data_IF_087067919151
#
_entry.id   IF_087067919151
#
_cell.length_a   1.000
_cell.length_b   1.000
_cell.length_c   1.000
_cell.angle_alpha   90.00
_cell.angle_beta   90.00
_cell.angle_gamma   90.00
#
_symmetry.space_group_name_H-M   'P 1'
#
loop_
_entity.id
_entity.type
_entity.pdbx_description
1 polymer ?
#
# COMPACT_ATOMS: atom_id res chain seq x y z
N UNK A 1 -11.26 -32.58 -15.72
CA UNK A 1 -10.15 -33.92 -15.23
C UNK A 1 -9.06 -33.61 -15.10
N UNK A 2 -8.61 -33.24 -13.63
CA UNK A 2 -7.61 -32.66 -13.75
C UNK A 2 -6.50 -34.18 -12.87
N UNK A 3 -5.73 -34.55 -14.45
CA UNK A 3 -5.25 -35.77 -13.92
C UNK A 3 -4.77 -35.94 -12.96
N UNK A 4 -4.83 -37.18 -12.02
CA UNK A 4 -4.52 -37.23 -10.63
C UNK A 4 -2.55 -38.05 -10.47
N UNK A 5 -2.01 -36.77 -10.23
CA UNK A 5 -0.63 -36.68 -10.31
C UNK A 5 -0.39 -37.79 -9.64
N UNK A 6 1.24 -38.52 -10.48
CA UNK A 6 1.39 -39.57 -9.57
C UNK A 6 2.20 -39.23 -8.38
N UNK A 7 2.01 -40.20 -7.03
CA UNK A 7 2.80 -39.68 -6.09
C UNK A 7 4.35 -39.52 -5.97
N UNK A 8 4.92 -39.42 -6.45
CA UNK A 8 6.28 -39.16 -7.07
C UNK A 8 6.09 -37.85 -7.76
N UNK A 9 5.85 -37.34 -8.79
CA UNK A 9 5.40 -36.12 -9.42
C UNK A 9 5.11 -35.03 -8.52
N UNK A 10 4.23 -35.39 -7.27
CA UNK A 10 3.83 -34.88 -6.35
C UNK A 10 5.04 -34.37 -5.76
N UNK A 11 5.89 -35.67 -5.34
CA UNK A 11 7.11 -35.04 -4.36
C UNK A 11 8.21 -34.05 -5.17
N UNK A 12 8.81 -34.52 -6.54
CA UNK A 12 8.86 -33.44 -7.14
C UNK A 12 8.73 -32.06 -6.76
N UNK A 13 7.24 -32.00 -7.68
CA UNK A 13 6.69 -30.88 -7.10
C UNK A 13 7.14 -30.41 -5.98
N UNK A 14 6.47 -30.56 -5.13
CA UNK A 14 6.98 -29.93 -3.24
C UNK A 14 8.18 -30.31 -3.38
N UNK A 15 9.18 -30.98 -3.84
CA UNK A 15 10.75 -30.05 -3.57
C UNK A 15 11.09 -29.32 -4.30
N UNK A 16 10.86 -29.22 -5.58
CA UNK A 16 10.94 -27.88 -6.55
C UNK A 16 10.32 -26.42 -5.86
N UNK A 17 8.90 -26.84 -5.30
CA UNK A 17 8.36 -25.79 -4.37
C UNK A 17 8.91 -25.06 -3.33
N UNK A 18 9.62 -26.26 -2.33
CA UNK A 18 10.22 -25.80 -1.25
C UNK A 18 11.91 -24.91 -1.41
N UNK A 19 12.38 -25.31 -2.42
CA UNK A 19 13.48 -24.74 -2.47
C UNK A 19 13.18 -23.21 -3.40
N UNK A 20 12.14 -23.48 -3.94
CA UNK A 20 11.89 -21.74 -4.68
C UNK A 20 10.83 -21.26 -3.75
N UNK A 21 10.65 -21.14 -2.71
CA UNK A 21 10.13 -20.63 -1.61
C UNK A 21 10.66 -20.72 -0.41
N UNK A 22 12.17 -21.74 -0.82
CA UNK A 22 12.94 -20.91 0.36
C UNK A 22 13.31 -19.63 0.85
N UNK A 23 13.76 -19.16 1.73
CA UNK A 23 13.86 -17.83 2.36
C UNK A 23 14.76 -16.86 1.65
N UNK A 24 15.77 -17.52 1.33
CA UNK A 24 16.93 -16.98 0.36
C UNK A 24 16.59 -16.98 -1.35
N UNK A 25 15.81 -17.76 -1.50
CA UNK A 25 15.64 -17.87 -2.85
C UNK A 25 14.28 -16.51 -3.42
N UNK A 26 13.55 -16.72 -2.56
CA UNK A 26 12.09 -15.82 -2.31
C UNK A 26 12.33 -14.23 -2.00
N UNK A 27 13.27 -14.44 -1.16
CA UNK A 27 13.44 -12.51 -0.84
C UNK A 27 14.05 -11.85 -1.91
N UNK A 28 14.83 -12.74 -2.58
CA UNK A 28 15.70 -12.19 -3.61
C UNK A 28 14.38 -11.42 -4.96
N UNK A 29 13.95 -12.71 -5.09
CA UNK A 29 12.79 -12.59 -6.07
C UNK A 29 11.94 -11.32 -5.85
N UNK A 30 11.54 -11.36 -4.55
CA UNK A 30 10.69 -10.42 -3.64
C UNK A 30 11.33 -9.00 -3.99
N UNK A 31 12.47 -9.01 -3.65
CA UNK A 31 13.28 -7.76 -3.89
C UNK A 31 12.89 -7.13 -5.60
N UNK A 32 13.14 -8.05 -6.26
CA UNK A 32 12.90 -7.56 -7.83
C UNK A 32 11.13 -6.98 -8.22
N UNK A 33 10.64 -7.77 -7.16
CA UNK A 33 9.33 -8.06 -7.98
C UNK A 33 8.59 -6.74 -6.68
N UNK A 34 9.52 -6.00 -5.70
CA UNK A 34 9.12 -4.62 -4.60
C UNK A 34 9.12 -3.63 -5.91
N UNK A 35 9.53 -3.35 -7.36
CA UNK A 35 9.90 -2.09 -7.81
C UNK A 35 8.55 -2.18 -8.07
N UNK A 36 7.62 -3.10 -8.58
CA UNK A 36 6.00 -2.89 -9.74
C UNK A 36 5.19 -2.45 -8.20
N UNK A 37 5.74 -2.18 -7.19
CA UNK A 37 5.09 -1.70 -6.34
C UNK A 37 4.84 -0.57 -5.54
N UNK A 38 3.87 0.32 -5.41
CA UNK A 38 4.26 1.51 -4.50
C UNK A 38 2.87 1.99 -3.65
N UNK A 39 3.77 2.42 -2.71
CA UNK A 39 2.43 2.54 -1.83
C UNK A 39 2.58 4.17 -1.67
N UNK A 40 0.78 4.57 -1.85
CA UNK A 40 0.21 5.82 -1.73
C UNK A 40 -0.79 6.16 -0.93
N UNK A 41 -0.31 7.40 -1.03
CA UNK A 41 -1.96 7.96 -0.70
C UNK A 41 -3.32 8.45 -1.79
N UNK A 42 -2.47 8.95 -2.49
CA UNK A 42 -3.76 9.26 -3.78
C UNK A 42 -3.46 8.53 -4.93
N UNK A 43 -4.54 6.89 -4.97
CA UNK A 43 -3.77 6.24 -6.39
C UNK A 43 -4.90 6.57 -7.33
N UNK A 44 -4.03 6.87 -8.97
CA UNK A 44 -4.66 7.55 -9.92
C UNK A 44 -5.81 6.36 -10.64
N UNK A 45 -5.94 5.14 -9.63
CA UNK A 45 -6.90 4.06 -10.46
C UNK A 45 -8.57 4.83 -10.15
N UNK A 46 -8.49 5.44 -9.09
CA UNK A 46 -9.71 6.00 -8.82
C UNK A 46 -10.25 7.01 -9.47
N UNK A 47 -9.42 7.35 -10.60
CA UNK A 47 -9.41 8.39 -11.55
C UNK A 47 -10.04 7.55 -13.14
N UNK A 48 -9.27 6.12 -13.38
CA UNK A 48 -9.63 5.35 -13.86
C UNK A 48 -8.69 4.49 -14.02
N UNK A 49 -9.60 2.76 -14.12
CA UNK A 49 -8.49 1.83 -13.71
C UNK A 49 -7.12 1.60 -14.65
N UNK A 50 -7.22 2.09 -15.94
CA UNK A 50 -5.83 2.30 -16.91
C UNK A 50 -4.97 3.51 -16.47
N UNK A 51 -5.11 3.91 -15.36
CA UNK A 51 -4.37 5.50 -15.50
C UNK A 51 -3.20 5.16 -14.87
N UNK A 52 -1.96 5.56 -15.09
CA UNK A 52 -0.49 5.76 -14.68
C UNK A 52 -0.10 6.78 -14.58
N UNK A 53 0.25 6.72 -12.86
CA UNK A 53 0.63 8.36 -12.70
C UNK A 53 1.62 8.01 -11.80
N UNK A 54 3.15 8.75 -11.07
CA UNK A 54 3.73 8.54 -10.22
C UNK A 54 3.14 8.29 -8.59
N UNK A 55 3.95 7.52 -7.85
CA UNK A 55 3.16 7.04 -6.87
C UNK A 55 3.26 8.49 -5.78
N UNK A 56 2.02 8.54 -4.93
CA UNK A 56 2.17 9.90 -4.21
C UNK A 56 2.06 9.48 -2.76
N UNK A 57 2.99 10.01 -2.16
CA UNK A 57 2.65 9.44 -0.10
C UNK A 57 2.58 10.96 0.25
N UNK A 58 1.36 11.56 0.39
CA UNK A 58 0.90 12.94 0.76
C UNK A 58 1.16 12.63 2.59
N UNK A 59 2.30 13.51 2.77
CA UNK A 59 2.39 14.10 4.38
C UNK A 59 2.25 15.60 4.94
N UNK A 60 1.28 16.34 4.69
CA UNK A 60 1.11 17.14 5.63
C UNK A 60 -0.02 18.21 6.40
N UNK A 61 0.48 18.80 6.80
CA UNK A 61 0.08 19.08 8.43
C UNK A 61 -0.94 19.82 8.08
N UNK A 62 -2.26 18.96 9.10
CA UNK A 62 -3.63 19.80 8.95
C UNK A 62 -3.32 21.19 9.87
N UNK A 63 -4.29 21.92 9.52
CA UNK A 63 -4.75 22.86 9.89
C UNK A 63 -6.31 23.08 10.56
N UNK A 64 -6.33 23.96 11.59
CA UNK A 64 -7.86 23.68 12.14
C UNK A 64 -8.69 25.45 11.39
N UNK A 65 -8.84 25.70 10.24
CA UNK A 65 -9.35 26.87 9.55
C UNK A 65 -10.41 26.49 9.20
N UNK A 66 -11.38 25.05 9.34
CA UNK A 66 -12.47 24.65 9.02
C UNK A 66 -12.47 23.73 7.86
N UNK A 67 -11.58 23.81 7.06
CA UNK A 67 -11.67 22.49 5.98
C UNK A 67 -11.17 21.37 6.27
N UNK A 68 -11.66 20.41 5.89
CA UNK A 68 -11.54 19.03 6.01
C UNK A 68 -10.24 18.26 4.89
N UNK A 69 -9.33 18.11 5.04
CA UNK A 69 -8.28 17.78 4.10
C UNK A 69 -7.62 16.66 4.66
N UNK A 70 -6.98 15.27 3.91
CA UNK A 70 -6.39 14.50 4.12
C UNK A 70 -5.03 14.27 4.93
N UNK A 71 -4.63 15.88 5.49
CA UNK A 71 -3.56 16.23 6.54
C UNK A 71 -4.32 16.39 7.53
N UNK A 72 -5.55 16.73 7.73
CA UNK A 72 -6.34 16.32 8.98
C UNK A 72 -6.23 15.00 9.88
N UNK A 73 -6.31 14.21 8.95
CA UNK A 73 -6.71 12.91 9.32
C UNK A 73 -5.94 11.67 8.96
N UNK A 74 -5.55 10.56 10.08
CA UNK A 74 -4.67 9.49 10.54
C UNK A 74 -5.39 8.57 9.72
N UNK A 75 -4.81 7.73 8.78
CA UNK A 75 -5.51 7.05 7.71
C UNK A 75 -4.37 5.99 6.93
N UNK A 76 -4.06 4.44 6.48
CA UNK A 76 -4.26 3.62 6.41
C UNK A 76 -3.61 4.11 4.87
N UNK A 77 -2.15 4.17 4.11
CA UNK A 77 -1.87 3.98 2.87
C UNK A 77 -2.03 2.94 2.45
N UNK A 78 -2.36 2.95 0.79
CA UNK A 78 -2.75 2.31 -0.35
C UNK A 78 -1.65 1.76 -0.91
N UNK A 79 -2.13 1.03 -1.81
CA UNK A 79 -0.86 0.52 -2.44
C UNK A 79 -1.48 0.61 -4.19
N UNK A 80 -0.15 0.83 -5.23
CA UNK A 80 -0.53 0.72 -6.33
C UNK A 80 0.61 -0.46 -6.75
N UNK A 81 -0.08 -1.41 -7.60
CA UNK A 81 0.93 -2.10 -8.57
C UNK A 81 -0.19 -2.50 -9.66
N UNK A 82 1.05 -2.84 -10.76
CA UNK A 82 0.93 -3.54 -12.17
C UNK A 82 0.15 -4.58 -11.97
N UNK A 83 0.36 -5.79 -11.14
CA UNK A 83 -0.05 -6.96 -11.10
C UNK A 83 -0.15 -7.68 -9.74
N UNK A 84 -1.50 -8.30 -9.88
CA UNK A 84 -1.67 -8.71 -8.75
C UNK A 84 -0.78 -9.78 -7.52
N UNK A 85 0.11 -10.30 -8.39
CA UNK A 85 1.37 -11.31 -8.32
C UNK A 85 2.87 -10.55 -7.50
N UNK A 86 2.20 -9.37 -7.03
CA UNK A 86 3.21 -9.02 -5.94
C UNK A 86 2.43 -8.36 -4.89
N UNK A 87 1.39 -8.94 -4.46
CA UNK A 87 0.61 -8.59 -3.15
C UNK A 87 1.18 -8.86 -1.86
N UNK A 88 1.79 -10.48 -2.07
CA UNK A 88 2.34 -11.19 -1.13
C UNK A 88 3.74 -10.65 -0.78
N UNK A 89 4.30 -9.72 -1.59
CA UNK A 89 5.56 -8.87 -1.04
C UNK A 89 5.39 -8.00 0.04
N UNK A 90 3.98 -7.11 0.07
CA UNK A 90 3.71 -6.08 0.50
C UNK A 90 2.75 -6.44 1.79
N UNK A 91 2.15 -7.03 1.53
CA UNK A 91 1.74 -8.81 2.99
C UNK A 91 2.82 -8.81 3.88
N UNK A 92 3.99 -9.39 3.41
CA UNK A 92 5.04 -9.57 3.92
C UNK A 92 5.77 -8.07 4.41
N UNK A 93 5.75 -7.16 4.11
CA UNK A 93 6.41 -5.77 4.65
C UNK A 93 5.43 -5.38 5.81
N UNK A 94 4.23 -5.40 5.99
CA UNK A 94 3.47 -5.24 6.43
C UNK A 94 3.35 -6.42 7.64
N UNK A 95 4.18 -7.31 7.91
CA UNK A 95 3.66 -8.08 8.82
C UNK A 95 4.27 -7.56 10.27
N UNK A 96 3.57 -7.73 11.27
CA UNK A 96 3.64 -7.38 12.52
C UNK A 96 4.95 -8.21 13.36
N UNK A 97 5.71 -7.49 13.67
CA UNK A 97 6.95 -8.34 14.84
C UNK A 97 6.31 -8.08 15.80
N UNK A 98 7.11 -8.90 16.69
CA UNK A 98 6.65 -9.32 18.59
C UNK A 98 6.32 -7.57 18.86
N UNK A 99 7.33 -7.06 18.26
CA UNK A 99 7.26 -5.30 19.12
C UNK A 99 6.29 -4.04 18.23
N UNK A 100 5.70 -4.80 17.46
CA UNK A 100 4.13 -4.33 16.93
C UNK A 100 4.41 -3.37 15.86
N UNK A 101 5.71 -3.06 15.48
CA UNK A 101 6.33 -2.67 14.04
C UNK A 101 6.02 -3.68 12.78
N UNK A 102 6.04 -2.59 11.65
CA UNK A 102 5.82 -3.49 10.78
C UNK A 102 7.68 -4.16 10.07
N UNK A 103 7.87 -4.80 9.13
CA UNK A 103 8.90 -5.11 8.45
C UNK A 103 9.37 -4.28 7.63
N UNK A 104 8.48 -3.17 7.03
CA UNK A 104 9.08 -2.30 6.42
C UNK A 104 9.59 -1.18 7.68
N UNK A 105 9.31 -0.92 8.13
CA UNK A 105 9.55 -0.02 9.73
C UNK A 105 10.97 -0.43 10.02
N UNK A 106 10.66 -1.58 10.16
CA UNK A 106 12.61 -2.60 10.58
C UNK A 106 13.21 -2.31 9.68
N UNK A 107 13.12 -2.21 8.22
CA UNK A 107 14.12 -1.97 7.50
C UNK A 107 14.39 -0.34 7.34
N UNK A 108 13.96 0.59 7.30
CA UNK A 108 13.40 2.12 7.32
C UNK A 108 14.43 2.15 8.47
N UNK A 109 14.37 2.06 10.47
CA UNK A 109 15.05 1.76 11.07
C UNK A 109 16.41 1.54 10.97
N UNK A 110 16.70 0.69 9.86
CA UNK A 110 18.12 -0.34 10.05
C UNK A 110 18.04 -1.00 11.57
N UNK A 111 17.08 -1.53 11.81
CA UNK A 111 17.29 -2.49 12.90
C UNK A 111 18.06 -3.26 13.29
N UNK A 112 18.72 -4.02 14.36
CA UNK A 112 19.35 -5.19 14.33
C UNK A 112 19.07 -6.63 14.02
N UNK A 113 17.46 -6.83 14.44
CA UNK A 113 16.85 -7.56 14.01
C UNK A 113 16.78 -7.58 12.08
N UNK A 114 16.83 -6.64 11.83
CA UNK A 114 16.22 -6.68 10.28
C UNK A 114 17.60 -7.36 9.84
N UNK A 115 18.85 -6.57 9.98
CA UNK A 115 19.86 -6.99 9.75
C UNK A 115 20.01 -8.93 9.44
N UNK A 116 20.01 -9.20 11.02
CA UNK A 116 19.85 -10.83 11.36
C UNK A 116 18.86 -11.70 10.53
N UNK A 117 17.87 -11.24 10.61
CA UNK A 117 16.66 -11.80 9.78
C UNK A 117 16.72 -11.48 8.25
N UNK A 118 17.80 -10.27 7.54
CA UNK A 118 17.82 -10.35 6.26
C UNK A 118 19.55 -10.80 5.93
N UNK A 119 20.21 -11.35 7.16
CA UNK A 119 21.68 -11.76 6.28
C UNK A 119 21.68 -13.48 5.72
N UNK A 120 21.71 -13.25 4.64
CA UNK A 120 21.43 -14.64 4.07
C UNK A 120 22.89 -14.47 3.17
N UNK A 121 23.54 -15.68 3.25
CA UNK A 121 24.63 -16.23 2.09
C UNK A 121 25.14 -15.40 1.01
N UNK A 122 23.54 -15.65 0.43
CA UNK A 122 23.90 -15.13 -1.33
C UNK A 122 23.40 -13.98 -1.53
N UNK A 123 23.40 -12.49 -0.71
CA UNK A 123 22.69 -11.36 -0.77
C UNK A 123 23.13 -10.48 -0.09
N UNK A 124 23.55 -9.00 -0.34
CA UNK A 124 23.55 -8.04 0.17
C UNK A 124 22.19 -7.69 0.89
N UNK A 125 22.48 -7.06 2.37
CA UNK A 125 21.64 -6.76 3.02
C UNK A 125 21.19 -5.39 2.46
N UNK A 126 22.32 -4.51 2.25
CA UNK A 126 21.86 -3.07 1.71
C UNK A 126 21.22 -2.86 0.01
N UNK A 127 20.86 -3.78 -0.65
CA UNK A 127 20.82 -3.72 -1.58
C UNK A 127 19.23 -4.40 -1.77
N UNK A 128 18.86 -5.44 -0.79
CA UNK A 128 17.69 -5.85 -0.71
C UNK A 128 16.89 -4.63 -0.01
N UNK A 129 16.90 -3.99 1.28
CA UNK A 129 16.81 -2.93 1.89
C UNK A 129 16.68 -1.66 0.88
N UNK A 130 17.08 -1.32 -0.09
CA UNK A 130 17.16 -0.08 -1.17
C UNK A 130 16.11 -1.19 -1.90
N UNK A 131 16.13 -2.04 -2.59
CA UNK A 131 15.14 -2.12 -3.33
C UNK A 131 13.87 -2.37 -2.53
N UNK A 132 13.54 -3.19 -1.12
CA UNK A 132 12.04 -2.65 -0.57
C UNK A 132 11.83 -1.29 -0.01
N UNK A 133 12.74 -0.60 0.27
CA UNK A 133 12.65 0.83 0.15
C UNK A 133 11.99 1.93 -0.79
N UNK A 134 12.53 1.32 -1.77
CA UNK A 134 11.99 2.04 -3.08
C UNK A 134 10.27 1.93 -3.40
N UNK A 135 9.81 1.17 -2.77
CA UNK A 135 8.24 0.81 -2.63
C UNK A 135 7.24 2.35 -2.35
N UNK A 136 8.29 2.84 -1.06
CA UNK A 136 7.87 4.20 -0.27
C UNK A 136 8.63 5.53 -1.02
N UNK A 137 9.56 5.54 -1.89
CA UNK A 137 9.79 6.17 -2.76
C UNK A 137 8.98 6.66 -4.10
N UNK A 138 8.44 8.18 -4.02
CA UNK A 138 7.80 8.75 -4.83
C UNK A 138 8.69 9.00 -5.80
N UNK A 139 8.40 8.28 -7.26
CA UNK A 139 9.48 8.33 -8.16
C UNK A 139 9.59 10.20 -8.45
N UNK A 140 11.06 10.58 -8.50
CA UNK A 140 11.79 11.95 -8.31
C UNK A 140 10.76 12.70 -9.57
N UNK A 141 10.39 11.78 -10.73
CA UNK A 141 9.89 12.51 -11.62
C UNK A 141 8.14 12.44 -11.88
N UNK A 142 7.85 14.08 -11.55
CA UNK A 142 5.96 13.77 -11.43
C UNK A 142 5.71 13.29 -13.00
N UNK A 143 5.02 12.36 -12.79
CA UNK A 143 4.58 11.73 -13.99
C UNK A 143 3.30 12.06 -13.83
N UNK A 144 1.86 12.54 -15.21
CA UNK A 144 0.37 12.51 -15.05
C UNK A 144 0.24 12.03 -16.02
N UNK A 145 -0.87 11.09 -16.14
CA UNK A 145 -1.90 10.66 -17.48
C UNK A 145 -2.69 11.26 -17.94
N UNK A 146 -3.22 11.60 -19.10
CA UNK A 146 -4.26 12.03 -19.59
C UNK A 146 -5.60 11.32 -18.98
N UNK A 147 -5.61 10.30 -18.60
CA UNK A 147 -7.10 10.06 -17.76
C UNK A 147 -7.02 10.04 -16.63
N UNK A 148 -6.17 11.13 -16.25
CA UNK A 148 -6.73 11.97 -15.08
C UNK A 148 -7.59 12.99 -14.98
N UNK A 149 -8.29 13.57 -14.00
CA UNK A 149 -8.81 14.79 -14.11
C UNK A 149 -8.04 15.60 -13.77
N UNK A 150 -7.95 16.29 -15.09
CA UNK A 150 -7.08 17.90 -15.11
C UNK A 150 -7.85 19.43 -15.33
N UNK A 151 -7.19 19.90 -14.51
CA UNK A 151 -8.13 21.39 -14.34
C UNK A 151 -7.18 22.64 -13.95
N UNK A 152 -7.15 23.15 -15.67
CA UNK A 152 -7.03 24.99 -15.25
C UNK A 152 -7.31 25.78 -13.92
N UNK A 153 -6.61 26.12 -13.06
CA UNK A 153 -6.47 27.35 -11.55
C UNK A 153 -5.83 27.80 -12.41
N UNK A 154 -7.04 29.10 -12.39
CA UNK A 154 -6.55 30.59 -13.10
C UNK A 154 -5.50 31.53 -11.57
N UNK A 155 -4.59 32.17 -12.22
CA UNK A 155 -3.78 33.06 -11.24
C UNK A 155 -4.05 34.36 -11.75
N UNK A 156 -3.41 35.09 -11.20
CA UNK A 156 -2.59 37.06 -11.31
C UNK A 156 -2.26 36.73 -12.98
N UNK A 157 -2.52 38.05 -13.72
CA UNK A 157 -2.09 38.10 -14.66
C UNK A 157 -2.24 37.23 -16.05
N UNK A 158 -3.05 36.52 -16.39
CA UNK A 158 -3.81 35.40 -16.55
C UNK A 158 -2.85 34.02 -17.11
N UNK A 159 -1.78 33.93 -15.65
CA UNK A 159 -1.23 32.90 -15.39
C UNK A 159 -2.49 31.79 -14.95
N UNK A 160 -2.28 30.50 -14.95
CA UNK A 160 -2.68 29.29 -14.84
C UNK A 160 -1.78 27.95 -14.53
N UNK A 161 -2.04 27.44 -13.39
CA UNK A 161 -1.53 26.13 -12.90
C UNK A 161 -2.48 24.77 -13.92
N UNK A 162 -2.21 23.87 -13.97
CA UNK A 162 -2.36 22.55 -14.70
C UNK A 162 -2.73 22.08 -13.55
N UNK A 163 -3.75 21.95 -12.82
CA UNK A 163 -3.72 20.83 -11.71
C UNK A 163 -4.34 19.07 -11.62
N UNK A 164 -3.60 18.15 -11.70
CA UNK A 164 -4.08 16.99 -11.77
C UNK A 164 -4.50 16.43 -10.46
N UNK A 165 -5.91 16.09 -10.27
CA UNK A 165 -6.98 15.49 -9.42
C UNK A 165 -6.56 14.30 -8.97
N UNK A 166 -6.52 13.59 -7.94
CA UNK A 166 -6.07 12.12 -7.74
C UNK A 166 -6.82 12.18 -6.22
N UNK A 167 -7.82 11.22 -5.71
CA UNK A 167 -8.70 10.60 -4.85
C UNK A 167 -8.16 10.09 -3.48
N UNK A 168 -8.40 11.10 -2.42
CA UNK A 168 -7.17 10.23 -1.45
C UNK A 168 -8.18 9.37 -1.08
N UNK A 169 -7.54 7.69 -1.10
CA UNK A 169 -8.20 6.23 -0.66
C UNK A 169 -8.54 6.24 0.62
N UNK A 170 -7.56 6.27 1.73
CA UNK A 170 -7.58 6.31 3.39
C UNK A 170 -8.99 6.77 3.58
N UNK A 171 -8.56 8.23 2.91
CA UNK A 171 -9.53 8.87 3.55
C UNK A 171 -11.59 8.82 3.21
N UNK A 172 -11.26 8.04 2.11
CA UNK A 172 -12.73 8.04 1.52
C UNK A 172 -12.76 6.52 2.38
N UNK A 173 -12.22 5.31 2.31
CA UNK A 173 -12.43 4.30 3.37
C UNK A 173 -12.53 4.44 4.67
N UNK A 174 -11.79 5.24 5.31
CA UNK A 174 -12.39 6.05 7.16
C UNK A 174 -13.58 6.60 6.76
N UNK A 175 -14.14 7.36 6.16
CA UNK A 175 -15.61 7.96 5.88
C UNK A 175 -16.38 6.81 6.03
N UNK A 176 -16.09 5.64 4.90
CA UNK A 176 -17.16 4.82 4.67
C UNK A 176 -17.28 3.98 5.90
N UNK A 177 -16.07 3.55 6.89
CA UNK A 177 -15.92 2.71 7.68
C UNK A 177 -17.00 3.42 8.47
N UNK A 178 -16.91 4.59 9.35
CA UNK A 178 -17.58 5.72 10.15
C UNK A 178 -19.57 5.43 9.67
N UNK A 179 -19.33 5.40 8.67
CA UNK A 179 -20.94 5.31 7.90
C UNK A 179 -21.46 3.92 8.22
N UNK A 180 -20.69 2.79 7.99
CA UNK A 180 -20.87 1.58 7.91
C UNK A 180 -21.29 1.14 9.78
N UNK A 181 -20.31 1.79 10.28
CA UNK A 181 -20.44 1.48 11.63
C UNK A 181 -21.07 2.16 12.03
N UNK A 182 -21.78 3.32 11.94
CA UNK A 182 -22.85 4.02 12.03
C UNK A 182 -24.62 3.32 11.76
N UNK A 183 -24.35 2.55 10.65
CA UNK A 183 -25.85 1.83 10.21
C UNK A 183 -25.62 0.57 10.49
N UNK A 184 -24.46 -0.01 11.89
CA UNK A 184 -24.75 -1.34 12.02
C UNK A 184 -25.94 -1.40 13.01
N UNK A 185 -26.69 -2.82 12.93
CA UNK A 185 -27.93 -3.10 13.47
C UNK A 185 -27.86 -2.93 14.64
N UNK A 186 -26.60 -2.90 15.17
CA UNK A 186 -26.36 -3.13 16.72
C UNK A 186 -26.30 -1.72 17.51
N UNK A 187 -26.02 -0.70 16.90
CA UNK A 187 -26.34 0.34 17.09
C UNK A 187 -27.35 1.38 16.53
N UNK A 188 -28.10 0.51 15.77
CA UNK A 188 -29.54 1.27 15.46
C UNK A 188 -30.29 0.61 16.79
N UNK A 189 -30.26 -0.43 17.04
CA UNK A 189 -30.87 -1.09 18.28
C UNK A 189 -30.76 -0.82 19.53
N UNK A 190 -29.69 -0.12 19.70
CA UNK A 190 -28.99 0.55 21.09
C UNK A 190 -29.39 1.77 20.91
N UNK A 191 -29.51 2.49 20.07
CA UNK A 191 -30.15 3.99 19.71
C UNK A 191 -31.98 4.21 19.96
N UNK A 192 -32.34 2.72 19.34
CA UNK A 192 -33.90 2.55 19.61
C UNK A 192 -34.39 2.71 20.99
N UNK A 193 -33.67 1.61 21.70
CA UNK A 193 -33.81 1.31 23.15
C UNK A 193 -33.65 2.35 23.92
N UNK A 194 -32.00 2.74 23.81
CA UNK A 194 -32.37 4.14 24.16
C UNK A 194 -33.15 5.31 24.21
N UNK A 195 -34.04 5.42 23.35
CA UNK A 195 -35.29 6.45 22.63
C UNK A 195 -36.08 6.02 23.56
N UNK A 196 -36.41 4.29 23.52
CA UNK A 196 -37.77 4.45 24.33
C UNK A 196 -37.63 4.10 26.36
N UNK A 197 -35.91 4.18 25.90
CA UNK A 197 -35.85 4.37 27.77
C UNK A 197 -36.65 5.93 28.36
N UNK A 198 -36.42 6.70 27.88
CA UNK A 198 -36.59 8.12 27.79
C UNK A 198 -38.52 8.31 27.36
#
# INVERSE_FOLDING_TARGET
MKADLGEDEKQKILDELEEQFSLSVWLLDAAKRAIKLSIVSHPCKFSHPKARTSGIIFKNKGETDGYLRSGNVEYDLDIIFDTSAVMDVYEFLTLKTELGKTILDHLEIDSAQAKETFAIPNANYEELRQAFLSIKQSDSSNKTDRLVKQVYFPLEKDSYHLLSILTPSGLLTKVKRQIDELHSIEKIKEARECRKKK
#
